data_IF_926580367690
#
_entry.id   IF_926580367690
#
_cell.length_a   1.000
_cell.length_b   1.000
_cell.length_c   1.000
_cell.angle_alpha   90.00
_cell.angle_beta   90.00
_cell.angle_gamma   90.00
#
_symmetry.space_group_name_H-M   'P 1'
#
loop_
_entity.id
_entity.type
_entity.pdbx_description
1 polymer ?
#
# COMPACT_ATOMS: atom_id res chain seq x y z
N UNK A 1 -11.56 -2.00 -1.38
CA UNK A 1 -11.59 -1.41 -2.55
C UNK A 1 -10.67 -2.53 -3.26
N UNK A 2 -11.13 -2.49 -4.44
CA UNK A 2 -10.46 -3.98 -5.05
C UNK A 2 -9.83 -3.44 -6.01
N UNK A 3 -8.14 -4.08 -5.97
CA UNK A 3 -6.97 -2.77 -6.71
C UNK A 3 -7.26 -2.55 -8.33
N UNK A 4 -6.46 -1.73 -8.23
CA UNK A 4 -6.64 -0.10 -9.34
C UNK A 4 -7.05 1.30 -9.07
N UNK A 5 -7.31 1.70 -8.06
CA UNK A 5 -7.67 2.68 -7.73
C UNK A 5 -6.27 3.62 -7.70
N UNK A 6 -6.67 5.11 -8.17
CA UNK A 6 -6.15 6.16 -7.85
C UNK A 6 -6.07 6.97 -6.63
N UNK A 7 -4.74 6.96 -5.95
CA UNK A 7 -3.82 7.57 -5.00
C UNK A 7 -3.15 8.41 -4.57
N UNK A 8 -3.15 9.03 -4.36
CA UNK A 8 -2.60 10.93 -4.04
C UNK A 8 -1.25 10.37 -3.76
N UNK A 9 -0.10 11.19 -3.35
CA UNK A 9 0.90 10.78 -2.14
C UNK A 9 0.81 11.37 -0.96
N UNK A 10 0.82 10.40 -0.05
CA UNK A 10 0.49 10.77 1.60
C UNK A 10 -0.83 10.23 2.36
N UNK A 11 -1.66 9.55 1.17
CA UNK A 11 -2.55 8.98 1.55
C UNK A 11 -2.71 7.48 1.99
N UNK A 12 -3.57 7.57 2.83
CA UNK A 12 -3.40 6.04 4.03
C UNK A 12 -4.23 5.06 3.38
N UNK A 13 -3.14 3.72 2.67
CA UNK A 13 -3.98 2.70 2.06
C UNK A 13 -4.33 1.83 2.91
N UNK A 14 -4.04 1.79 4.41
CA UNK A 14 -4.45 0.54 4.99
C UNK A 14 -4.20 1.30 6.77
N UNK A 15 -5.03 1.29 7.20
CA UNK A 15 -4.64 1.35 9.04
C UNK A 15 -4.67 -0.40 9.37
N UNK A 16 -3.49 -0.68 10.01
CA UNK A 16 -3.46 -2.50 10.71
C UNK A 16 -3.10 -2.32 11.64
N UNK A 17 -3.78 -3.30 12.53
CA UNK A 17 -2.72 -3.58 13.91
C UNK A 17 -1.92 -4.75 13.48
N UNK A 18 -0.71 -4.51 13.75
CA UNK A 18 0.36 -5.89 13.43
C UNK A 18 -0.13 -5.70 11.52
N UNK A 19 1.17 -6.74 10.90
CA UNK A 19 1.59 -6.28 9.54
C UNK A 19 0.91 -7.20 8.64
N UNK A 20 -0.16 -7.37 9.04
CA UNK A 20 -1.33 -8.14 7.80
C UNK A 20 -0.94 -7.83 6.21
N UNK A 21 -0.89 -6.58 5.87
CA UNK A 21 -0.49 -6.51 4.77
C UNK A 21 1.76 -5.77 5.00
N UNK A 22 2.07 -6.46 3.98
CA UNK A 22 3.79 -5.90 3.44
C UNK A 22 3.57 -4.64 2.54
N UNK A 23 4.59 -3.32 2.54
CA UNK A 23 4.82 -2.61 1.79
C UNK A 23 5.29 -3.33 1.19
N UNK A 24 4.64 -2.34 -0.32
CA UNK A 24 5.66 -2.68 -1.67
C UNK A 24 5.99 -1.83 -2.30
N UNK A 25 6.21 -1.64 -3.54
CA UNK A 25 6.93 0.13 -4.47
C UNK A 25 6.18 0.71 -3.89
N UNK A 26 6.14 2.26 -3.65
CA UNK A 26 5.51 3.48 -3.80
C UNK A 26 4.71 3.22 -2.46
N UNK A 27 5.01 2.50 -1.55
CA UNK A 27 4.04 2.68 -0.15
C UNK A 27 5.48 2.58 0.75
N UNK A 28 4.61 3.28 1.96
CA UNK A 28 5.51 3.27 3.35
C UNK A 28 4.80 3.09 4.45
N UNK A 29 5.77 2.16 5.52
CA UNK A 29 4.81 2.16 6.65
C UNK A 29 5.28 3.14 7.71
N UNK A 30 3.76 3.87 8.59
CA UNK A 30 3.68 4.15 9.70
C UNK A 30 4.29 4.07 10.93
N UNK A 31 5.01 4.56 12.18
CA UNK A 31 5.01 3.82 13.83
C UNK A 31 3.86 3.59 13.64
N UNK A 32 2.46 3.55 13.38
CA UNK A 32 1.66 3.10 14.13
C UNK A 32 1.34 1.45 13.15
N UNK A 33 2.18 0.83 11.99
CA UNK A 33 1.93 0.13 10.79
C UNK A 33 0.82 0.37 10.07
N UNK A 34 0.67 1.90 10.00
CA UNK A 34 -0.39 2.29 9.10
C UNK A 34 0.18 2.32 7.63
N UNK A 35 -0.05 1.71 6.54
CA UNK A 35 0.84 1.77 5.21
C UNK A 35 0.36 3.13 4.04
N UNK A 36 0.95 3.92 3.80
CA UNK A 36 0.70 5.24 3.05
C UNK A 36 1.46 5.19 2.04
N UNK A 37 1.03 5.72 1.00
CA UNK A 37 1.29 6.15 -0.31
C UNK A 37 2.44 7.29 -0.20
N UNK A 38 3.76 6.76 -1.21
CA UNK A 38 4.68 8.06 -1.13
C UNK A 38 4.57 8.86 -2.58
N UNK A 39 4.07 8.50 -3.42
CA UNK A 39 3.55 8.90 -4.94
C UNK A 39 2.33 9.01 -5.05
N UNK A 40 1.80 9.53 -6.29
CA UNK A 40 0.81 9.36 -6.76
C UNK A 40 0.56 8.42 -8.08
N UNK A 41 -0.33 7.74 -8.22
CA UNK A 41 -0.19 6.81 -8.95
C UNK A 41 -1.28 5.63 -8.23
N UNK A 42 -1.44 4.21 -8.73
CA UNK A 42 -2.30 3.34 -8.36
C UNK A 42 -1.96 2.25 -7.59
N UNK A 43 -2.86 2.32 -7.03
CA UNK A 43 -2.62 1.17 -5.93
C UNK A 43 -3.17 -0.33 -6.35
N UNK A 44 -2.31 -1.10 -6.27
CA UNK A 44 -2.57 -2.40 -6.58
C UNK A 44 -1.80 -3.72 -5.59
N UNK A 45 -2.92 -4.34 -5.27
CA UNK A 45 -3.00 -5.54 -4.30
C UNK A 45 -2.52 -6.61 -4.98
N UNK A 46 -1.44 -7.54 -4.41
CA UNK A 46 -0.48 -8.87 -4.73
C UNK A 46 -0.56 -9.54 -3.79
N UNK A 47 -0.15 -10.88 -4.12
CA UNK A 47 -0.05 -11.72 -2.92
C UNK A 47 1.93 -11.86 -3.13
N UNK A 48 2.65 -12.45 -2.64
CA UNK A 48 4.06 -13.07 -2.98
C UNK A 48 4.21 -13.66 -1.85
N UNK A 49 4.74 -14.89 -1.70
CA UNK A 49 5.29 -16.04 -0.83
C UNK A 49 4.36 -16.22 0.05
N UNK A 50 2.83 -16.17 -0.09
CA UNK A 50 2.19 -16.45 0.95
C UNK A 50 1.45 -14.82 2.14
N UNK A 51 2.72 -13.80 1.39
CA UNK A 51 2.36 -12.57 2.21
C UNK A 51 1.30 -11.72 1.43
N UNK A 52 -0.01 -10.48 1.61
CA UNK A 52 -0.36 -10.01 0.55
C UNK A 52 0.76 -8.73 0.89
N UNK A 53 0.85 -7.90 -0.53
CA UNK A 53 1.66 -6.68 -0.75
C UNK A 53 0.89 -5.65 -1.23
N UNK A 54 0.93 -4.55 -0.53
CA UNK A 54 0.21 -3.45 -1.14
C UNK A 54 1.09 -2.44 -1.89
N UNK A 55 1.29 -2.01 -3.08
CA UNK A 55 2.22 -1.50 -3.88
C UNK A 55 0.97 0.12 -4.86
N UNK A 56 1.60 0.94 -4.76
CA UNK A 56 1.84 1.86 -5.91
C UNK A 56 2.43 2.38 -7.04
N UNK A 57 2.01 2.17 -7.99
CA UNK A 57 2.64 2.37 -9.11
C UNK A 57 2.12 3.46 -10.31
N UNK A 58 3.44 4.73 -10.07
CA UNK A 58 2.95 5.66 -11.10
C UNK A 58 2.31 5.81 -12.20
N UNK A 59 1.89 6.10 -13.11
CA UNK A 59 1.31 5.76 -14.36
C UNK A 59 2.55 6.71 -15.35
#
# INVERSE_FOLDING_TARGET
MFGGEKVVKGQILVRQRGNNFSKGVGVKEGRDHSLYSIADGVATYSKKLGKKVISVVSK
#
